data_IF_089868533731
#
_entry.id   IF_089868533731
#
_cell.length_a   1.000
_cell.length_b   1.000
_cell.length_c   1.000
_cell.angle_alpha   90.00
_cell.angle_beta   90.00
_cell.angle_gamma   90.00
#
_symmetry.space_group_name_H-M   'P 1'
#
loop_
_entity.id
_entity.type
_entity.pdbx_description
1 polymer ?
#
# COMPACT_ATOMS: atom_id res chain seq x y z
N UNK A 1 -12.69 -23.57 60.74
CA UNK A 1 -11.62 -23.35 62.15
C UNK A 1 -10.38 -22.49 61.68
N UNK A 2 -9.89 -21.96 62.43
CA UNK A 2 -8.42 -21.33 62.02
C UNK A 2 -8.12 -20.39 61.34
N UNK A 3 -8.13 -18.90 60.99
CA UNK A 3 -7.94 -18.04 61.57
C UNK A 3 -5.69 -18.19 61.17
N UNK A 4 -5.22 -17.19 61.69
CA UNK A 4 -5.21 -15.69 61.18
C UNK A 4 -3.87 -14.96 60.14
N UNK A 5 -4.28 -13.78 59.77
CA UNK A 5 -2.69 -12.62 59.50
C UNK A 5 -1.58 -13.14 59.32
N UNK A 6 -1.06 -12.36 57.53
CA UNK A 6 -1.48 -10.76 57.38
C UNK A 6 -0.15 -10.00 57.00
N UNK A 7 -0.19 -9.95 56.39
CA UNK A 7 1.02 -8.73 55.77
C UNK A 7 0.55 -7.98 54.68
N UNK A 8 0.17 -6.35 55.02
CA UNK A 8 -0.63 -5.53 54.11
C UNK A 8 0.82 -5.04 53.88
N UNK A 9 1.38 -4.67 52.02
CA UNK A 9 2.48 -3.87 52.05
C UNK A 9 1.68 -2.82 51.20
N UNK A 10 1.19 -1.49 51.70
CA UNK A 10 0.50 -0.30 51.14
C UNK A 10 1.89 -0.03 50.38
N UNK A 11 1.46 0.43 49.45
CA UNK A 11 2.45 1.40 48.31
C UNK A 11 2.13 1.75 47.20
N UNK A 12 1.87 3.07 47.28
CA UNK A 12 1.98 4.33 46.91
C UNK A 12 0.95 4.63 45.52
N UNK A 13 -0.58 4.92 45.64
CA UNK A 13 -1.33 5.44 44.55
C UNK A 13 0.18 6.86 43.87
N UNK A 14 -0.13 6.37 42.47
CA UNK A 14 0.18 7.63 41.46
C UNK A 14 -1.08 7.75 40.69
N UNK A 15 -1.48 8.88 41.03
CA UNK A 15 -2.34 9.46 40.31
C UNK A 15 -1.53 10.56 38.82
N UNK A 16 -1.56 9.89 37.88
CA UNK A 16 -1.38 10.60 36.55
C UNK A 16 -2.39 9.94 35.80
N UNK A 17 -3.12 11.20 35.23
CA UNK A 17 -3.62 11.82 33.88
C UNK A 17 -3.98 10.66 33.29
N UNK A 18 -5.44 11.19 32.41
CA UNK A 18 -5.80 10.84 31.37
C UNK A 18 -5.23 11.30 30.09
N UNK A 19 -4.34 10.38 29.58
CA UNK A 19 -3.93 10.60 28.07
C UNK A 19 -4.78 9.73 26.98
N UNK A 20 -5.64 10.43 26.46
CA UNK A 20 -5.93 9.68 25.13
C UNK A 20 -4.92 9.81 24.13
N UNK A 21 -3.86 8.98 23.79
CA UNK A 21 -3.03 9.42 22.54
C UNK A 21 -3.78 8.30 21.25
N UNK A 22 -4.47 8.94 20.69
CA UNK A 22 -4.90 8.70 19.33
C UNK A 22 -4.16 8.80 18.29
N UNK A 23 -3.06 8.61 18.04
CA UNK A 23 -1.79 7.70 16.96
C UNK A 23 -0.55 7.19 17.15
N UNK A 24 -1.80 5.67 17.11
CA UNK A 24 -0.86 4.35 16.67
C UNK A 24 -1.15 4.14 15.45
N UNK A 25 -0.41 4.84 14.24
CA UNK A 25 -0.59 4.67 12.96
C UNK A 25 0.04 5.36 11.86
N UNK A 26 1.64 5.83 12.44
CA UNK A 26 2.55 5.39 11.38
C UNK A 26 2.62 4.22 11.23
N UNK A 27 2.15 3.69 9.32
CA UNK A 27 2.93 2.37 8.70
C UNK A 27 3.77 3.83 8.32
N UNK A 28 5.09 2.68 8.56
CA UNK A 28 6.34 2.51 7.93
C UNK A 28 6.44 2.55 5.91
N UNK A 29 5.81 3.71 5.23
CA UNK A 29 5.80 3.60 4.06
C UNK A 29 7.14 3.78 3.54
N UNK A 30 7.93 2.94 2.96
CA UNK A 30 9.34 2.40 2.35
C UNK A 30 9.30 3.72 1.59
N UNK A 31 10.86 4.72 1.95
CA UNK A 31 11.28 5.22 1.44
C UNK A 31 12.14 4.51 0.43
N UNK A 32 11.99 4.72 -0.80
CA UNK A 32 12.66 4.22 -1.97
C UNK A 32 13.58 5.18 -1.78
N UNK A 33 15.16 4.87 -1.70
CA UNK A 33 16.21 5.71 -1.33
C UNK A 33 16.44 7.09 -2.25
N UNK A 34 17.61 7.48 -1.86
CA UNK A 34 17.51 9.02 -2.28
C UNK A 34 17.61 9.60 -3.74
N UNK A 35 16.95 9.93 -4.41
CA UNK A 35 16.90 10.10 -6.25
C UNK A 35 18.02 11.03 -6.25
N UNK A 36 18.78 10.82 -7.12
CA UNK A 36 20.42 11.35 -7.56
C UNK A 36 20.05 13.08 -7.90
N UNK A 37 20.75 13.66 -7.04
CA UNK A 37 20.52 15.49 -7.25
C UNK A 37 20.62 15.61 -8.48
N UNK A 38 19.05 16.05 -9.38
CA UNK A 38 18.63 15.82 -10.84
C UNK A 38 19.15 17.21 -11.14
N UNK A 39 20.29 17.05 -12.32
CA UNK A 39 20.52 17.84 -12.94
C UNK A 39 19.86 18.82 -13.87
N UNK A 40 20.41 19.97 -14.79
CA UNK A 40 19.60 21.09 -15.22
C UNK A 40 18.24 20.81 -16.17
N UNK A 41 17.96 19.54 -16.27
CA UNK A 41 16.53 19.57 -17.08
C UNK A 41 15.70 18.58 -16.22
N UNK A 42 15.91 18.88 -14.88
CA UNK A 42 15.01 18.17 -13.85
C UNK A 42 13.55 18.67 -13.24
N UNK A 43 12.67 17.94 -12.93
CA UNK A 43 10.99 18.14 -12.65
C UNK A 43 10.85 17.12 -11.74
N UNK A 44 9.74 17.71 -11.00
CA UNK A 44 9.05 17.14 -10.23
C UNK A 44 7.37 17.30 -10.15
N UNK A 45 6.97 15.58 -10.47
CA UNK A 45 5.28 15.57 -11.10
C UNK A 45 5.07 15.79 -9.23
N UNK A 46 3.91 16.22 -8.73
CA UNK A 46 2.98 16.24 -7.51
C UNK A 46 1.77 16.16 -7.87
N UNK A 47 0.53 15.37 -7.36
CA UNK A 47 -0.70 15.79 -7.36
C UNK A 47 -1.33 14.56 -6.45
N UNK A 48 -2.68 14.53 -6.44
CA UNK A 48 -3.53 13.02 -6.34
C UNK A 48 -4.47 13.45 -7.54
N UNK A 49 -4.58 11.48 -8.12
CA UNK A 49 -5.86 11.37 -9.07
C UNK A 49 -6.85 10.92 -8.03
N UNK A 50 -8.12 12.02 -8.41
CA UNK A 50 -9.05 11.70 -7.51
C UNK A 50 -10.63 10.97 -8.44
N UNK A 51 -11.00 10.02 -8.09
CA UNK A 51 -12.29 9.80 -8.86
C UNK A 51 -13.32 10.25 -8.53
N UNK A 52 -14.13 11.04 -9.52
CA UNK A 52 -15.89 11.60 -9.36
C UNK A 52 -16.77 10.67 -9.74
N UNK A 53 -17.22 10.52 -8.57
CA UNK A 53 -18.75 9.40 -8.63
C UNK A 53 -18.29 8.42 -7.79
N UNK A 54 -19.58 7.84 -7.64
CA UNK A 54 -19.93 6.37 -6.83
C UNK A 54 -18.47 5.14 -6.73
N UNK A 55 -17.85 4.46 -5.90
CA UNK A 55 -16.75 3.85 -6.84
C UNK A 55 -17.57 2.38 -7.05
N UNK A 56 -17.62 1.79 -8.00
CA UNK A 56 -18.10 0.62 -8.52
C UNK A 56 -17.36 -0.62 -7.68
N UNK A 57 -18.51 -1.47 -7.08
CA UNK A 57 -17.92 -2.89 -6.55
C UNK A 57 -16.27 -3.69 -7.29
N UNK A 58 -15.99 -4.28 -7.00
CA UNK A 58 -14.65 -4.86 -7.48
C UNK A 58 -15.34 -6.04 -8.16
N UNK A 59 -14.67 -6.12 -9.17
CA UNK A 59 -15.03 -7.55 -10.23
C UNK A 59 -14.80 -8.58 -9.53
N UNK A 60 -15.62 -9.94 -9.10
CA UNK A 60 -15.06 -11.01 -8.78
C UNK A 60 -14.12 -11.86 -10.16
N UNK A 61 -12.65 -12.62 -9.52
CA UNK A 61 -12.32 -13.59 -10.64
C UNK A 61 -12.59 -14.96 -10.38
N UNK A 62 -12.98 -15.66 -11.30
CA UNK A 62 -13.01 -16.81 -11.33
C UNK A 62 -11.82 -17.59 -11.50
N UNK A 63 -11.15 -18.35 -10.21
CA UNK A 63 -9.68 -19.01 -10.65
C UNK A 63 -9.96 -20.24 -10.93
N UNK A 64 -11.62 -20.81 -10.90
CA UNK A 64 -12.23 -22.52 -11.05
C UNK A 64 -11.57 -22.92 -13.00
N UNK A 65 -11.25 -22.00 -13.23
CA UNK A 65 -10.98 -22.63 -14.58
C UNK A 65 -9.70 -22.97 -14.92
N UNK A 66 -8.93 -23.18 -13.45
CA UNK A 66 -7.35 -23.44 -13.28
C UNK A 66 -7.55 -24.50 -11.94
N UNK A 67 -7.59 -25.27 -11.63
CA UNK A 67 -7.60 -26.00 -9.82
C UNK A 67 -6.21 -25.43 -8.98
N UNK A 68 -4.99 -25.43 -9.79
CA UNK A 68 -3.70 -24.71 -9.18
C UNK A 68 -4.11 -23.36 -8.65
N UNK A 69 -4.63 -22.86 -9.14
CA UNK A 69 -5.05 -21.09 -9.08
C UNK A 69 -6.27 -20.88 -7.87
N UNK A 70 -7.29 -22.40 -8.14
CA UNK A 70 -7.99 -21.94 -7.37
C UNK A 70 -7.38 -22.39 -5.64
N UNK A 71 -6.76 -23.51 -5.48
CA UNK A 71 -5.62 -24.10 -4.42
C UNK A 71 -5.20 -22.99 -3.95
N UNK A 72 -4.30 -22.27 -4.47
CA UNK A 72 -3.50 -21.34 -4.42
C UNK A 72 -3.84 -19.78 -3.29
N UNK A 73 -5.49 -19.79 -3.94
CA UNK A 73 -6.31 -18.97 -2.98
C UNK A 73 -7.14 -19.42 -2.10
N UNK A 74 -7.33 -20.53 -2.31
CA UNK A 74 -8.39 -21.34 -1.17
C UNK A 74 -9.78 -20.68 -1.06
N UNK A 75 -10.39 -20.27 0.16
CA UNK A 75 -11.30 -19.59 0.02
C UNK A 75 -11.72 -18.16 -0.18
N UNK A 76 -10.47 -17.82 -0.26
CA UNK A 76 -10.23 -16.21 -0.46
C UNK A 76 -10.59 -15.47 -1.53
N UNK A 77 -11.36 -14.65 -1.70
CA UNK A 77 -11.76 -14.52 -3.10
C UNK A 77 -10.93 -13.58 -3.71
N UNK A 78 -10.84 -13.38 -5.07
CA UNK A 78 -9.92 -12.67 -5.94
C UNK A 78 -10.79 -11.72 -6.71
N UNK A 79 -10.10 -10.50 -6.49
CA UNK A 79 -10.97 -9.23 -7.35
C UNK A 79 -10.04 -8.60 -8.37
N UNK A 80 -11.00 -8.11 -9.32
CA UNK A 80 -10.15 -7.22 -10.42
C UNK A 80 -9.59 -5.73 -9.89
N UNK A 81 -8.57 -5.97 -10.20
CA UNK A 81 -7.22 -4.39 -9.63
C UNK A 81 -7.11 -3.30 -10.24
N UNK A 82 -8.43 -3.40 -12.23
CA UNK A 82 -8.96 -2.84 -12.56
C UNK A 82 -9.26 -1.36 -12.37
N UNK A 83 -9.92 -1.23 -11.26
CA UNK A 83 -10.59 -0.26 -10.71
C UNK A 83 -10.90 0.06 -9.25
N UNK A 84 -9.71 0.12 -8.57
CA UNK A 84 -9.42 0.08 -7.35
C UNK A 84 -9.28 1.71 -6.39
N UNK A 85 -10.41 2.28 -5.91
CA UNK A 85 -11.03 3.49 -5.31
C UNK A 85 -10.34 3.01 -3.96
N UNK A 86 -9.88 4.22 -3.21
CA UNK A 86 -8.81 3.68 -2.09
C UNK A 86 -9.69 5.04 -1.39
N UNK A 87 -8.92 5.10 -0.41
CA UNK A 87 -9.33 6.25 0.74
C UNK A 87 -9.56 7.50 0.21
N UNK A 88 -10.23 8.48 0.59
CA UNK A 88 -10.38 9.91 0.10
C UNK A 88 -11.03 10.21 -1.56
N UNK A 89 -11.19 8.58 -2.25
CA UNK A 89 -11.58 8.85 -3.82
C UNK A 89 -10.03 8.61 -4.49
N UNK A 90 -9.02 8.48 -3.86
CA UNK A 90 -8.43 8.60 -4.56
C UNK A 90 -7.78 6.74 -5.40
N UNK A 91 -7.45 6.85 -7.08
CA UNK A 91 -7.47 5.94 -7.18
C UNK A 91 -6.07 4.91 -7.46
N UNK A 92 -5.81 4.05 -6.57
CA UNK A 92 -4.37 2.94 -6.35
C UNK A 92 -3.57 2.91 -7.35
N UNK A 93 -4.41 2.28 -8.55
CA UNK A 93 -3.06 2.39 -9.79
C UNK A 93 -3.54 3.09 -11.03
N UNK A 94 -2.16 4.04 -11.39
CA UNK A 94 -2.32 5.01 -12.08
C UNK A 94 -1.20 4.94 -12.78
N UNK A 95 -0.94 5.22 -14.23
CA UNK A 95 0.20 5.20 -14.43
C UNK A 95 0.12 7.10 -15.17
N UNK A 96 1.08 7.73 -15.29
CA UNK A 96 1.52 9.04 -15.59
C UNK A 96 2.76 8.76 -16.13
N UNK A 97 2.49 9.65 -17.45
CA UNK A 97 3.16 9.44 -18.55
C UNK A 97 3.60 11.27 -19.16
N UNK A 98 4.41 11.13 -19.61
CA UNK A 98 5.04 12.74 -19.99
C UNK A 98 5.10 12.71 -21.74
N UNK A 99 3.88 13.04 -22.51
CA UNK A 99 3.44 12.97 -23.77
C UNK A 99 4.46 13.67 -24.51
N UNK A 100 5.10 14.89 -24.07
CA UNK A 100 6.30 15.52 -24.71
C UNK A 100 7.06 15.62 -23.96
N UNK A 101 8.39 14.85 -24.28
CA UNK A 101 9.53 14.87 -23.41
C UNK A 101 10.34 16.27 -23.31
N UNK A 102 10.97 16.72 -21.62
CA UNK A 102 11.49 17.69 -22.03
C UNK A 102 12.87 17.52 -23.26
N UNK A 103 13.72 18.67 -23.19
CA UNK A 103 14.95 18.39 -24.22
C UNK A 103 16.25 17.73 -22.65
N UNK A 104 17.14 17.01 -23.29
CA UNK A 104 17.53 16.16 -22.80
C UNK A 104 17.49 14.64 -23.00
N UNK A 105 18.78 13.87 -22.68
CA UNK A 105 18.93 12.52 -22.95
C UNK A 105 18.53 12.01 -21.73
N UNK A 106 17.77 10.77 -22.09
CA UNK A 106 17.13 9.97 -20.67
C UNK A 106 17.51 8.40 -21.24
N UNK A 107 18.51 7.68 -20.83
CA UNK A 107 18.76 6.32 -20.77
C UNK A 107 17.60 5.50 -19.88
N UNK A 108 17.11 4.62 -20.14
CA UNK A 108 16.24 3.63 -19.70
C UNK A 108 16.82 2.83 -18.03
N UNK A 109 15.99 2.92 -17.78
CA UNK A 109 16.13 2.41 -16.25
C UNK A 109 17.45 0.79 -16.72
N UNK A 110 18.19 0.63 -16.25
CA UNK A 110 18.87 -0.28 -16.18
C UNK A 110 18.67 -1.75 -15.11
N UNK A 111 17.67 -1.55 -14.69
CA UNK A 111 17.21 -2.81 -13.65
C UNK A 111 15.43 -2.64 -14.73
N UNK A 112 15.98 -3.90 -15.14
CA UNK A 112 14.32 -4.85 -15.24
C UNK A 112 13.08 -4.56 -14.23
N UNK A 113 12.15 -3.91 -14.85
CA UNK A 113 10.99 -4.99 -13.97
C UNK A 113 10.37 -6.13 -14.43
N UNK A 114 9.91 -6.67 -13.02
CA UNK A 114 9.69 -8.28 -12.58
C UNK A 114 8.23 -8.20 -12.65
N UNK A 115 7.75 -8.98 -14.01
CA UNK A 115 6.45 -9.15 -13.62
C UNK A 115 6.45 -10.44 -13.53
N UNK A 116 5.56 -10.89 -12.52
CA UNK A 116 5.39 -12.08 -11.30
C UNK A 116 4.36 -12.59 -11.18
N UNK A 117 4.02 -13.58 -11.70
CA UNK A 117 2.92 -13.99 -11.48
C UNK A 117 2.84 -14.67 -10.09
N UNK A 118 1.83 -14.54 -9.05
CA UNK A 118 1.19 -15.29 -7.84
C UNK A 118 0.08 -15.71 -7.66
N UNK A 119 0.18 -16.64 -7.62
CA UNK A 119 -1.73 -17.00 -7.61
C UNK A 119 -2.23 -17.26 -8.92
N UNK A 120 -1.90 -16.79 -10.19
CA UNK A 120 -2.50 -16.72 -11.61
C UNK A 120 -3.02 -15.20 -11.39
N UNK A 121 -2.11 -14.33 -10.33
CA UNK A 121 -2.36 -12.69 -10.31
C UNK A 121 -1.35 -12.16 -10.68
N UNK A 122 -1.16 -11.18 -11.33
CA UNK A 122 -0.03 -10.69 -11.62
C UNK A 122 0.49 -9.58 -11.16
N UNK A 123 1.69 -9.07 -10.48
CA UNK A 123 2.10 -8.00 -10.01
C UNK A 123 3.31 -7.51 -10.42
N UNK A 124 3.83 -5.98 -11.34
CA UNK A 124 2.94 -4.86 -10.55
C UNK A 124 1.63 -5.16 -11.34
N UNK A 125 0.69 -4.59 -11.04
CA UNK A 125 -0.41 -4.20 -12.10
C UNK A 125 -0.27 -3.39 -13.06
N UNK A 126 0.56 -2.34 -12.38
CA UNK A 126 1.09 -1.10 -13.84
C UNK A 126 2.53 -1.21 -13.83
N UNK A 127 3.05 -0.84 -14.60
CA UNK A 127 4.64 -0.64 -15.21
C UNK A 127 4.79 -0.20 -16.42
N UNK A 128 5.61 0.96 -16.19
CA UNK A 128 6.21 1.53 -18.04
C UNK A 128 7.02 0.39 -18.54
N UNK A 129 6.93 0.08 -20.08
CA UNK A 129 7.72 -0.20 -20.59
C UNK A 129 8.62 0.99 -21.34
N UNK A 130 9.78 1.03 -21.93
CA UNK A 130 10.49 1.56 -22.82
C UNK A 130 11.60 1.26 -24.21
#
# INVERSE_FOLDING_TARGET
MRRRIGLILVSSLWLAALGSDPSRGQGKGQSVGGLPNPGPNTGTIVGQVIYKGPPRKPRPISMTADPKCAQLHGNRPVTSDEFVVGPNNGLQWVFVHVKQKPPGSYSPPSTPVVLDQKGCHYTPHVFGIM
#
